data_IF_105043033737
#
_entry.id   IF_105043033737
#
_cell.length_a   1.000
_cell.length_b   1.000
_cell.length_c   1.000
_cell.angle_alpha   90.00
_cell.angle_beta   90.00
_cell.angle_gamma   90.00
#
_symmetry.space_group_name_H-M   'P 1'
#
loop_
_entity.id
_entity.type
_entity.pdbx_description
1 polymer ?
#
# COMPACT_ATOMS: atom_id res chain seq x y z
N UNK A 1 32.19 -7.61 1.10
CA UNK A 1 31.49 -6.16 0.81
C UNK A 1 30.11 -6.34 0.13
N UNK A 2 29.14 -6.78 0.89
CA UNK A 2 27.98 -6.74 0.64
C UNK A 2 26.95 -5.55 0.46
N UNK A 3 26.29 -5.47 -0.58
CA UNK A 3 25.29 -3.65 -1.05
C UNK A 3 24.41 -3.63 0.14
N UNK A 4 24.95 -2.60 1.04
CA UNK A 4 24.42 -1.90 2.39
C UNK A 4 23.08 -1.55 2.09
N UNK A 5 22.28 -0.94 2.92
CA UNK A 5 21.27 0.16 2.88
C UNK A 5 21.45 0.95 2.24
N UNK A 6 22.75 1.66 2.42
CA UNK A 6 23.40 3.05 1.85
C UNK A 6 23.42 3.18 0.45
N UNK A 7 24.26 1.87 -0.30
CA UNK A 7 24.51 1.87 -1.55
C UNK A 7 22.77 1.28 -2.06
N UNK A 8 22.11 0.81 -1.36
CA UNK A 8 20.60 0.53 -2.15
C UNK A 8 19.57 2.06 -1.84
N UNK A 9 20.29 3.29 -1.29
CA UNK A 9 19.30 4.16 -1.19
C UNK A 9 19.87 5.44 -2.51
N UNK A 10 21.58 5.13 -2.82
CA UNK A 10 21.96 5.95 -3.95
C UNK A 10 21.29 5.37 -5.24
N UNK A 11 21.22 3.98 -4.72
CA UNK A 11 20.67 3.40 -6.76
C UNK A 11 19.41 3.93 -6.70
N UNK A 12 18.48 3.91 -5.68
CA UNK A 12 17.00 4.26 -5.74
C UNK A 12 16.59 5.68 -6.02
N UNK A 13 17.85 6.80 -5.55
CA UNK A 13 17.86 8.27 -6.07
C UNK A 13 18.28 8.17 -7.61
N UNK A 14 19.25 7.25 -8.03
CA UNK A 14 19.35 7.45 -9.65
C UNK A 14 18.86 6.89 -10.10
N UNK A 15 17.86 5.89 -9.99
CA UNK A 15 16.53 5.45 -10.31
C UNK A 15 15.17 6.41 -10.50
N UNK A 16 15.22 7.17 -9.58
CA UNK A 16 14.26 7.99 -8.82
C UNK A 16 14.73 9.07 -9.89
N UNK A 17 15.78 9.63 -10.11
CA UNK A 17 15.74 11.00 -11.01
C UNK A 17 15.55 10.38 -12.65
N UNK A 18 16.22 9.26 -13.19
CA UNK A 18 16.06 8.61 -14.65
C UNK A 18 14.28 8.37 -14.95
N UNK A 19 13.88 8.15 -14.13
CA UNK A 19 12.46 7.48 -14.34
C UNK A 19 11.55 8.57 -13.66
N UNK A 20 11.63 9.88 -13.13
CA UNK A 20 10.98 10.90 -12.24
C UNK A 20 10.06 10.26 -11.24
N UNK A 21 10.09 10.80 -10.15
CA UNK A 21 9.19 10.13 -9.07
C UNK A 21 7.56 10.11 -9.22
N UNK A 22 7.11 10.78 -10.30
CA UNK A 22 6.08 10.66 -10.80
C UNK A 22 5.11 9.27 -10.77
N UNK A 23 6.17 8.71 -12.23
CA UNK A 23 6.12 7.03 -12.59
C UNK A 23 6.54 6.25 -11.62
N UNK A 24 7.31 6.64 -10.67
CA UNK A 24 7.69 5.76 -10.04
C UNK A 24 6.29 5.66 -8.77
N UNK A 25 5.38 7.08 -8.65
CA UNK A 25 5.02 6.99 -7.30
C UNK A 25 3.48 6.40 -8.27
N UNK A 26 2.89 6.36 -9.39
CA UNK A 26 2.14 5.71 -9.76
C UNK A 26 2.48 4.08 -9.81
N UNK A 27 3.37 3.45 -10.53
CA UNK A 27 3.83 2.16 -10.51
C UNK A 27 4.01 1.36 -8.99
N UNK A 28 4.16 2.07 -7.72
CA UNK A 28 4.84 2.28 -6.54
C UNK A 28 3.16 2.23 -5.94
N UNK A 29 2.11 2.64 -6.01
CA UNK A 29 0.99 3.15 -5.46
C UNK A 29 0.29 1.34 -6.02
N UNK A 30 0.11 0.89 -7.44
CA UNK A 30 -0.48 -0.15 -8.01
C UNK A 30 0.94 -1.66 -7.09
N UNK A 31 2.16 -1.45 -7.38
CA UNK A 31 2.37 -2.40 -6.84
C UNK A 31 2.66 -2.61 -5.10
N UNK A 32 1.61 -1.25 -4.23
CA UNK A 32 1.93 -1.03 -3.30
C UNK A 32 0.50 -1.59 -2.78
N UNK A 33 -0.68 -1.46 -3.48
CA UNK A 33 -1.81 -2.36 -3.25
C UNK A 33 -2.15 -3.83 -3.23
N UNK A 34 -1.32 -4.65 -4.16
CA UNK A 34 -0.91 -5.36 -4.17
C UNK A 34 -0.70 -6.52 -3.39
N UNK A 35 1.10 -5.55 -2.98
CA UNK A 35 1.47 -6.32 -1.69
C UNK A 35 0.82 -6.43 -0.84
N UNK A 36 0.25 -5.24 0.01
CA UNK A 36 -0.58 -5.18 1.16
C UNK A 36 -1.53 -5.68 0.72
N UNK A 37 -2.38 -6.30 -0.37
CA UNK A 37 -3.78 -7.27 0.10
C UNK A 37 -2.80 -9.27 0.18
N UNK A 38 -1.25 -8.86 -1.04
CA UNK A 38 -0.69 -10.48 -0.50
C UNK A 38 -0.02 -10.80 0.89
N UNK A 39 0.20 -9.50 1.92
CA UNK A 39 0.86 -9.86 3.17
C UNK A 39 -0.54 -9.36 4.26
N UNK A 40 -1.72 -8.62 3.81
CA UNK A 40 -3.24 -8.95 4.97
C UNK A 40 -3.29 -10.75 4.73
N UNK A 41 -3.45 -11.29 3.22
CA UNK A 41 -3.96 -12.56 2.87
C UNK A 41 -2.66 -14.06 3.83
N UNK A 42 -1.65 -13.27 3.45
CA UNK A 42 -0.88 -14.25 3.75
C UNK A 42 -0.72 -14.06 5.91
N UNK A 43 -1.13 -13.00 6.23
CA UNK A 43 -1.03 -12.80 7.94
C UNK A 43 -2.36 -13.36 8.06
N UNK A 44 -3.62 -13.20 7.39
CA UNK A 44 -5.30 -13.77 7.83
C UNK A 44 -4.77 -15.49 7.37
N UNK A 45 -4.02 -15.96 6.41
CA UNK A 45 -3.72 -17.46 6.92
C UNK A 45 -2.83 -17.95 7.83
N UNK A 46 -1.95 -17.06 8.79
CA UNK A 46 -1.47 -17.79 9.53
C UNK A 46 -1.94 -17.09 11.22
N UNK A 47 -3.14 -16.19 10.67
CA UNK A 47 -3.90 -15.43 12.03
C UNK A 47 -5.27 -16.51 12.03
N UNK A 48 -5.99 -17.12 11.07
CA UNK A 48 -6.69 -18.51 10.89
C UNK A 48 -6.53 -19.54 12.03
N UNK A 49 -5.85 -19.59 12.88
CA UNK A 49 -5.50 -20.52 14.14
C UNK A 49 -5.92 -20.05 15.15
N UNK A 50 -6.19 -18.53 14.84
CA UNK A 50 -6.59 -18.09 16.45
C UNK A 50 -7.47 -16.29 16.12
N UNK A 51 -8.81 -16.40 15.95
CA UNK A 51 -9.95 -15.13 15.96
C UNK A 51 -9.70 -14.27 15.19
N UNK A 52 -10.92 -12.91 15.15
CA UNK A 52 -11.84 -12.53 13.70
C UNK A 52 -11.06 -11.45 13.56
N UNK A 53 -11.28 -11.32 12.20
CA UNK A 53 -11.00 -10.05 11.24
C UNK A 53 -11.64 -8.89 11.69
N UNK A 54 -10.62 -8.15 11.89
CA UNK A 54 -10.27 -6.75 12.31
C UNK A 54 -10.50 -5.68 10.94
N UNK A 55 -11.28 -5.01 10.91
CA UNK A 55 -11.76 -4.01 9.43
C UNK A 55 -10.02 -3.13 8.77
N UNK A 56 -10.26 -3.18 7.48
CA UNK A 56 -9.49 -2.00 6.88
C UNK A 56 -10.64 -1.39 5.37
N UNK A 57 -11.33 -1.04 5.56
CA UNK A 57 -12.33 -0.51 4.64
C UNK A 57 -11.45 0.95 4.59
N UNK A 58 -10.92 1.50 3.73
CA UNK A 58 -9.94 2.54 3.53
C UNK A 58 -11.57 3.56 2.74
N UNK A 59 -11.79 4.33 4.23
CA UNK A 59 -12.55 5.91 4.05
C UNK A 59 -13.06 6.27 2.33
N UNK A 60 -14.48 5.49 1.66
CA UNK A 60 -14.61 6.40 0.34
C UNK A 60 -16.26 7.14 0.55
N UNK A 61 -15.90 8.41 1.53
CA UNK A 61 -16.71 9.40 2.10
C UNK A 61 -18.31 9.23 1.99
N UNK A 62 -18.38 9.90 3.15
CA UNK A 62 -19.57 10.08 3.87
C UNK A 62 -20.27 11.22 3.31
N UNK A 63 -21.09 11.29 2.11
CA UNK A 63 -21.72 12.61 1.72
C UNK A 63 -22.83 12.25 0.85
N UNK A 64 -23.51 10.80 1.26
CA UNK A 64 -25.24 10.95 1.41
C UNK A 64 -25.92 12.07 2.22
N UNK A 65 -26.18 12.98 1.49
CA UNK A 65 -27.05 14.27 2.40
C UNK A 65 -28.36 13.17 2.03
N UNK A 66 -28.88 12.19 2.81
CA UNK A 66 -30.12 12.34 3.04
C UNK A 66 -30.80 13.90 4.17
N UNK A 67 -31.29 14.83 2.63
CA UNK A 67 -32.27 15.43 3.54
C UNK A 67 -33.31 15.14 3.18
N UNK A 68 -34.07 14.49 3.90
CA UNK A 68 -35.59 13.81 4.44
C UNK A 68 -35.75 15.78 4.37
N UNK A 69 -37.19 15.62 3.86
CA UNK A 69 -38.49 15.03 3.88
C UNK A 69 -39.07 16.23 2.94
N UNK A 70 -40.71 15.77 2.59
CA UNK A 70 -41.39 16.57 1.37
C UNK A 70 -41.63 17.75 1.73
#
# INVERSE_FOLDING_TARGET
MGIGVSELLIVLAIVALLFGTKKLRSVGTDLGAAIKSFRKATAESEEAADAPPSGSDPDTGPAEKRNDRP
#
